data_IF_302654434743
#
_entry.id   IF_302654434743
#
_cell.length_a   1.000
_cell.length_b   1.000
_cell.length_c   1.000
_cell.angle_alpha   90.00
_cell.angle_beta   90.00
_cell.angle_gamma   90.00
#
_symmetry.space_group_name_H-M   'P 1'
#
loop_
_entity.id
_entity.type
_entity.pdbx_description
1 polymer ?
#
# COMPACT_ATOMS: atom_id res chain seq x y z
N UNK A 1 -9.14 -10.98 -4.64
CA UNK A 1 -9.33 -9.90 -5.01
C UNK A 1 -9.10 -8.80 -4.19
N UNK A 2 -8.42 -8.16 -4.73
CA UNK A 2 -7.36 -6.80 -4.17
C UNK A 2 -8.51 -5.08 -4.27
N UNK A 3 -8.44 -4.49 -3.33
CA UNK A 3 -9.27 -3.33 -2.50
C UNK A 3 -9.57 -2.14 -3.81
N UNK A 4 -8.50 -2.56 -4.47
CA UNK A 4 -7.80 -1.87 -5.97
C UNK A 4 -8.92 -1.92 -7.14
N UNK A 5 -9.12 -3.42 -7.03
CA UNK A 5 -10.25 -3.96 -7.96
C UNK A 5 -11.53 -3.32 -7.68
N UNK A 6 -11.75 -3.37 -6.61
CA UNK A 6 -13.24 -3.36 -6.04
C UNK A 6 -13.74 -1.39 -6.47
N UNK A 7 -12.69 -1.35 -5.97
CA UNK A 7 -12.84 0.61 -6.00
C UNK A 7 -12.61 1.02 -7.62
N UNK A 8 -11.95 0.64 -8.28
CA UNK A 8 -11.78 0.79 -9.66
C UNK A 8 -13.28 0.58 -10.55
N UNK A 9 -13.64 -0.39 -10.32
CA UNK A 9 -15.12 -0.90 -10.42
C UNK A 9 -16.24 0.06 -10.06
N UNK A 10 -15.84 1.12 -9.28
CA UNK A 10 -17.02 2.28 -9.41
C UNK A 10 -17.90 1.49 -7.52
N UNK A 11 -17.22 0.21 -7.40
CA UNK A 11 -17.90 -0.36 -6.30
C UNK A 11 -17.92 0.43 -4.97
N UNK A 12 -19.04 0.24 -4.00
CA UNK A 12 -18.71 0.84 -3.14
C UNK A 12 -18.27 0.40 -1.60
N UNK A 13 -17.13 1.09 -1.12
CA UNK A 13 -16.63 -0.05 -0.21
C UNK A 13 -16.82 0.09 1.33
N UNK A 14 -17.27 -0.12 2.53
CA UNK A 14 -17.59 0.10 3.84
C UNK A 14 -16.26 -0.14 4.40
N UNK A 15 -15.84 0.36 5.41
CA UNK A 15 -14.55 0.01 6.33
C UNK A 15 -14.80 0.52 7.61
N UNK A 16 -14.62 0.27 9.05
CA UNK A 16 -14.84 0.53 10.27
C UNK A 16 -13.66 1.97 10.26
N UNK A 17 -13.82 2.61 11.74
CA UNK A 17 -12.69 3.55 11.63
C UNK A 17 -11.71 2.78 12.42
N UNK A 18 -10.77 3.24 12.47
CA UNK A 18 -9.89 2.65 13.25
C UNK A 18 -9.77 2.31 14.72
N UNK A 19 -10.77 3.79 15.44
CA UNK A 19 -10.94 3.34 16.45
C UNK A 19 -11.70 2.05 16.69
N UNK A 20 -12.96 1.91 16.30
CA UNK A 20 -13.61 0.73 16.05
C UNK A 20 -13.59 -0.11 15.23
N UNK A 21 -12.60 -0.43 14.72
CA UNK A 21 -12.10 -1.64 13.94
C UNK A 21 -11.13 -2.01 15.24
N UNK A 22 -10.25 -1.39 16.30
CA UNK A 22 -9.75 -1.64 17.89
C UNK A 22 -10.42 -2.20 18.16
N UNK A 23 -11.57 -1.80 18.78
CA UNK A 23 -12.63 -2.38 19.75
C UNK A 23 -13.23 -3.93 19.25
N UNK A 24 -13.27 -3.87 17.80
CA UNK A 24 -13.70 -5.34 17.16
C UNK A 24 -12.49 -6.08 17.26
N UNK A 25 -11.09 -6.02 17.10
CA UNK A 25 -10.37 -6.49 17.24
C UNK A 25 -9.69 -7.10 18.42
N UNK A 26 -9.79 -5.98 19.36
CA UNK A 26 -9.63 -6.76 20.80
C UNK A 26 -10.43 -7.45 21.07
N UNK A 27 -11.77 -7.59 20.81
CA UNK A 27 -13.03 -8.86 20.99
C UNK A 27 -13.33 -9.74 20.66
N UNK A 28 -12.84 -9.56 19.22
CA UNK A 28 -13.29 -10.78 18.34
C UNK A 28 -11.73 -10.99 17.71
N UNK A 29 -11.16 -10.39 17.55
CA UNK A 29 -9.39 -10.58 16.68
C UNK A 29 -9.76 -10.47 15.10
N UNK A 30 -10.72 -10.02 14.66
CA UNK A 30 -10.68 -9.82 13.64
C UNK A 30 -9.37 -9.23 12.52
N UNK A 31 -8.35 -8.90 12.93
CA UNK A 31 -7.24 -8.41 12.49
C UNK A 31 -5.99 -9.56 12.69
N UNK A 32 -6.18 -10.77 12.47
CA UNK A 32 -5.49 -11.77 13.03
C UNK A 32 -4.32 -11.77 12.09
N UNK A 33 -4.16 -11.35 10.86
CA UNK A 33 -3.21 -11.37 9.86
C UNK A 33 -2.25 -10.27 9.53
N UNK A 34 -2.40 -9.20 10.67
CA UNK A 34 -1.68 -8.11 11.46
C UNK A 34 0.14 -8.62 11.21
N UNK A 35 -0.12 -9.85 11.91
CA UNK A 35 1.16 -10.23 12.74
C UNK A 35 1.38 -11.78 12.46
N UNK A 36 2.23 -12.38 11.75
CA UNK A 36 2.97 -13.64 11.72
C UNK A 36 3.23 -14.58 12.87
N UNK A 37 3.28 -13.94 13.86
CA UNK A 37 3.20 -14.73 15.17
C UNK A 37 2.29 -14.73 15.57
N UNK A 38 0.92 -13.60 15.23
CA UNK A 38 -0.30 -14.44 15.76
C UNK A 38 -1.17 -15.65 14.69
N UNK A 39 -0.48 -15.62 13.54
CA UNK A 39 -1.38 -15.90 12.54
C UNK A 39 -0.17 -17.75 12.73
N UNK A 40 0.71 -17.63 13.08
CA UNK A 40 1.73 -19.11 13.55
C UNK A 40 1.26 -19.72 14.90
N UNK A 41 1.02 -19.49 15.76
CA UNK A 41 1.00 -19.55 17.06
C UNK A 41 -0.68 -19.25 17.88
N UNK A 42 -1.55 -18.09 17.02
CA UNK A 42 -2.71 -18.04 17.56
C UNK A 42 -2.85 -17.15 19.18
N UNK A 43 -1.37 -16.59 19.12
CA UNK A 43 -1.53 -15.18 19.89
C UNK A 43 -0.73 -13.75 19.61
N UNK A 44 -1.38 -12.86 20.14
CA UNK A 44 -0.96 -11.44 19.74
C UNK A 44 -0.06 -11.53 20.61
N UNK A 45 1.16 -10.75 19.72
CA UNK A 45 2.44 -10.29 20.02
C UNK A 45 2.19 -9.33 20.85
N UNK A 46 3.03 -8.78 22.22
CA UNK A 46 3.66 -7.61 22.80
C UNK A 46 4.39 -6.57 22.22
N UNK A 47 5.19 -7.06 20.87
CA UNK A 47 6.22 -6.73 19.92
C UNK A 47 7.06 -7.43 19.65
N UNK A 48 7.93 -6.76 19.26
CA UNK A 48 8.94 -7.21 17.61
C UNK A 48 9.76 -8.07 18.69
N UNK A 49 10.74 -9.48 18.48
CA UNK A 49 12.03 -9.73 19.46
C UNK A 49 13.15 -8.81 19.37
N UNK A 50 13.07 -7.84 18.20
CA UNK A 50 14.45 -6.87 18.26
C UNK A 50 14.06 -5.59 18.49
N UNK A 51 14.77 -4.86 19.12
CA UNK A 51 14.40 -3.50 19.24
C UNK A 51 14.54 -2.58 18.31
N UNK A 52 13.77 -1.88 18.08
CA UNK A 52 13.43 -0.26 17.27
C UNK A 52 14.93 0.40 16.88
N UNK A 53 14.92 0.56 15.46
CA UNK A 53 16.40 1.41 15.09
C UNK A 53 16.22 3.08 15.88
N UNK A 54 14.69 3.10 16.05
CA UNK A 54 14.50 4.72 16.53
C UNK A 54 13.87 4.55 17.82
N UNK A 55 14.35 5.45 19.00
CA UNK A 55 13.12 5.58 19.96
C UNK A 55 11.92 6.12 19.46
N UNK A 56 11.36 5.83 20.58
CA UNK A 56 9.39 6.40 20.53
C UNK A 56 8.56 6.32 19.74
N UNK A 57 9.32 4.94 18.32
CA UNK A 57 7.98 4.82 17.45
C UNK A 57 7.50 3.47 17.89
N UNK A 58 6.20 3.37 17.87
CA UNK A 58 5.08 2.63 18.23
C UNK A 58 6.03 1.14 17.46
N UNK A 59 5.88 -0.02 17.95
CA UNK A 59 6.28 -1.36 16.95
C UNK A 59 5.29 -1.95 16.57
N UNK A 60 5.27 -1.77 15.60
CA UNK A 60 4.24 -2.54 14.30
C UNK A 60 4.08 -4.12 14.44
N UNK A 61 4.57 -5.11 15.29
CA UNK A 61 4.42 -6.16 16.07
C UNK A 61 3.86 -5.69 17.07
N UNK A 62 3.48 -4.74 18.05
CA UNK A 62 2.92 -4.88 19.07
C UNK A 62 1.56 -4.78 18.78
N UNK A 63 1.17 -5.84 19.05
CA UNK A 63 -0.35 -6.16 18.76
C UNK A 63 -1.51 -5.87 19.80
N UNK A 64 -0.88 -6.55 20.48
CA UNK A 64 -1.68 -5.78 21.79
C UNK A 64 -2.08 -4.24 22.35
N UNK A 65 -1.24 -3.37 22.48
CA UNK A 65 -1.19 -1.84 22.61
C UNK A 65 -1.74 -1.27 21.50
N UNK A 66 -2.29 -0.21 21.85
CA UNK A 66 -3.67 0.04 21.57
C UNK A 66 -3.20 0.99 20.72
N UNK A 67 -2.25 2.09 21.04
CA UNK A 67 -1.78 3.28 20.30
C UNK A 67 -0.77 2.32 18.93
N UNK A 68 -0.05 1.73 19.34
CA UNK A 68 0.89 1.15 18.36
C UNK A 68 -0.19 0.59 17.66
N UNK A 69 -1.45 -0.15 17.72
CA UNK A 69 -2.40 -0.41 16.37
C UNK A 69 -3.19 0.40 16.11
N UNK A 70 -3.25 1.60 16.51
CA UNK A 70 -3.91 2.51 15.86
C UNK A 70 -3.23 3.11 14.59
N UNK A 71 -1.59 3.43 15.62
CA UNK A 71 -0.75 4.61 15.07
C UNK A 71 -0.09 3.48 13.45
N UNK A 72 -0.28 2.44 13.38
CA UNK A 72 -0.41 1.89 12.18
C UNK A 72 -1.24 1.30 11.09
N UNK A 73 -2.49 0.92 11.58
CA UNK A 73 -3.50 1.27 10.57
C UNK A 73 -4.05 1.70 10.04
N UNK A 74 -3.84 3.14 10.33
CA UNK A 74 -4.27 4.27 9.63
C UNK A 74 -3.81 4.52 7.91
N UNK A 75 -2.68 3.29 8.10
CA UNK A 75 -2.08 3.92 6.62
C UNK A 75 -2.44 2.54 6.37
N UNK A 76 -3.55 1.14 6.32
CA UNK A 76 -4.21 0.77 5.24
C UNK A 76 -4.84 1.20 4.09
N UNK A 77 -4.64 0.68 3.48
CA UNK A 77 -5.60 1.13 1.95
C UNK A 77 -7.01 1.73 2.16
N UNK A 78 -7.65 1.03 2.96
CA UNK A 78 -9.10 1.52 3.26
C UNK A 78 -8.90 2.90 3.63
N UNK A 79 -7.92 3.68 4.45
CA UNK A 79 -8.02 4.65 5.33
C UNK A 79 -7.06 5.82 4.21
N UNK A 80 -6.33 5.54 2.95
CA UNK A 80 -5.74 6.11 2.23
C UNK A 80 -6.42 6.50 1.30
N UNK A 81 -7.12 5.64 0.79
CA UNK A 81 -8.35 6.15 -0.16
C UNK A 81 -9.56 6.81 -0.44
N UNK A 82 -9.94 7.81 -1.11
CA UNK A 82 -11.02 8.90 -0.80
C UNK A 82 -12.42 7.87 -1.27
N UNK A 83 -13.03 8.76 -0.59
CA UNK A 83 -14.58 8.13 -1.24
C UNK A 83 -14.81 6.81 -0.09
N UNK A 84 -14.18 6.00 0.39
CA UNK A 84 -14.30 4.84 1.23
C UNK A 84 -15.26 5.26 2.32
N UNK A 85 -16.66 4.52 2.38
CA UNK A 85 -17.49 4.54 3.46
C UNK A 85 -16.98 4.52 5.16
N UNK A 86 -16.82 4.89 5.73
CA UNK A 86 -16.28 4.95 7.05
C UNK A 86 -17.70 4.76 8.09
N UNK A 87 -17.47 3.74 8.79
CA UNK A 87 -18.34 3.74 9.50
C UNK A 87 -17.59 3.52 11.58
N UNK A 88 -18.52 4.10 12.51
CA UNK A 88 -17.77 4.01 13.75
C UNK A 88 -18.29 3.32 14.61
N UNK A 89 -19.50 2.37 14.55
CA UNK A 89 -20.15 1.48 15.51
C UNK A 89 -21.24 1.02 14.66
N UNK A 90 -22.11 -0.32 15.08
CA UNK A 90 -23.21 -1.04 14.16
C UNK A 90 -24.26 -0.45 13.98
N UNK A 91 -24.31 0.61 14.50
CA UNK A 91 -25.86 1.41 14.29
C UNK A 91 -25.13 2.47 13.37
N UNK A 92 -24.15 3.00 13.37
CA UNK A 92 -24.02 3.51 12.35
C UNK A 92 -23.58 2.97 10.97
N UNK A 93 -23.14 2.07 10.83
CA UNK A 93 -23.02 0.95 9.59
C UNK A 93 -24.75 0.91 9.09
N UNK A 94 -25.60 0.63 9.46
CA UNK A 94 -27.35 0.56 9.38
C UNK A 94 -27.29 1.38 8.95
N UNK A 95 -27.63 2.73 9.65
CA UNK A 95 -27.53 4.22 8.91
C UNK A 95 -27.01 4.69 7.72
N UNK A 96 -25.61 4.51 7.40
CA UNK A 96 -25.63 4.29 6.23
C UNK A 96 -25.76 3.61 5.00
N UNK A 97 -25.96 2.15 5.53
CA UNK A 97 -26.87 1.11 4.79
C UNK A 97 -27.71 1.75 4.22
N UNK A 98 -28.46 2.74 4.93
CA UNK A 98 -30.26 2.75 4.47
C UNK A 98 -29.79 4.22 4.09
N UNK A 99 -29.24 5.41 4.54
CA UNK A 99 -29.32 6.93 3.73
C UNK A 99 -28.27 7.04 3.29
N UNK A 100 -27.05 6.10 2.64
CA UNK A 100 -26.27 6.61 1.45
C UNK A 100 -26.88 6.80 0.20
N UNK A 101 -26.36 7.16 -0.27
CA UNK A 101 -26.70 7.29 -2.09
C UNK A 101 -25.28 6.83 -2.48
N UNK A 102 -25.47 5.40 -3.25
CA UNK A 102 -24.46 4.52 -3.46
C UNK A 102 -24.39 5.07 -4.57
N UNK A 103 -25.25 5.86 -5.71
CA UNK A 103 -24.89 6.20 -7.24
C UNK A 103 -23.91 7.36 -6.86
N UNK A 104 -23.86 8.30 -6.17
CA UNK A 104 -22.76 9.16 -5.92
C UNK A 104 -21.62 8.82 -5.25
N UNK A 105 -21.88 8.04 -4.45
CA UNK A 105 -20.41 7.49 -4.01
C UNK A 105 -19.18 6.63 -5.19
N UNK A 106 -20.12 6.13 -5.68
CA UNK A 106 -19.61 5.03 -7.17
C UNK A 106 -19.32 6.12 -8.15
N UNK A 107 -19.60 7.00 -8.70
CA UNK A 107 -19.85 8.08 -9.75
C UNK A 107 -18.15 8.65 -8.69
N UNK A 108 -18.30 9.26 -7.76
CA UNK A 108 -17.14 9.84 -7.28
C UNK A 108 -15.99 9.23 -7.17
N UNK A 109 -16.08 7.93 -7.09
CA UNK A 109 -15.14 6.68 -6.87
C UNK A 109 -14.60 7.02 -8.45
N UNK A 110 -15.41 6.45 -9.07
CA UNK A 110 -15.07 6.65 -10.79
C UNK A 110 -14.00 7.80 -11.64
N UNK A 111 -14.91 8.86 -10.97
CA UNK A 111 -14.16 10.36 -11.56
C UNK A 111 -12.71 10.09 -10.35
N UNK A 112 -12.58 9.91 -9.16
CA UNK A 112 -11.14 10.25 -8.72
C UNK A 112 -10.31 9.09 -9.47
N UNK A 113 -10.26 7.59 -9.78
CA UNK A 113 -9.54 6.82 -10.59
C UNK A 113 -9.38 7.51 -12.13
N UNK A 114 -10.68 8.00 -12.34
CA UNK A 114 -10.41 8.75 -14.00
C UNK A 114 -9.18 10.28 -13.98
N UNK A 115 -9.10 10.45 -12.98
CA UNK A 115 -8.49 11.76 -12.58
C UNK A 115 -7.19 11.19 -11.98
N UNK A 116 -6.76 10.35 -11.34
CA UNK A 116 -5.61 9.21 -11.00
C UNK A 116 -5.13 8.14 -12.22
N UNK A 117 -5.61 7.89 -12.89
CA UNK A 117 -4.84 7.07 -14.18
C UNK A 117 -4.68 8.75 -15.58
N UNK A 118 -5.07 9.52 -15.89
CA UNK A 118 -4.99 10.73 -16.76
C UNK A 118 -3.46 11.77 -15.72
N UNK A 119 -3.12 11.86 -14.82
CA UNK A 119 -2.51 12.10 -14.12
C UNK A 119 -1.28 11.41 -13.75
N UNK A 120 -1.10 10.35 -13.63
CA UNK A 120 -0.18 8.93 -13.45
C UNK A 120 0.34 8.53 -14.47
N UNK A 121 -0.65 8.76 -16.11
CA UNK A 121 -0.12 8.51 -17.21
C UNK A 121 1.47 9.82 -17.72
N UNK A 122 0.26 11.14 -17.42
CA UNK A 122 0.97 12.13 -17.90
C UNK A 122 2.37 12.40 -17.18
N UNK A 123 2.70 11.88 -15.63
CA UNK A 123 3.90 11.72 -14.61
C UNK A 123 4.60 10.91 -15.23
N UNK A 124 4.66 9.95 -15.93
CA UNK A 124 5.24 8.47 -16.50
C UNK A 124 5.48 9.41 -17.61
N UNK A 125 4.68 9.93 -18.38
CA UNK A 125 5.30 10.21 -19.92
C UNK A 125 6.20 11.25 -19.77
N UNK A 126 6.57 12.08 -19.02
CA UNK A 126 7.40 13.27 -18.62
C UNK A 126 8.79 11.91 -18.38
N UNK A 127 8.77 11.22 -17.47
CA UNK A 127 9.59 10.37 -16.63
C UNK A 127 10.79 9.69 -18.28
N UNK A 128 9.23 8.98 -18.83
CA UNK A 128 10.13 8.42 -19.77
C UNK A 128 10.11 9.24 -21.14
N UNK A 129 9.92 10.05 -21.72
CA UNK A 129 10.65 11.55 -22.21
C UNK A 129 11.75 12.40 -22.07
N UNK A 130 12.03 12.51 -20.33
CA UNK A 130 13.13 12.43 -20.27
C UNK A 130 14.38 11.35 -20.60
N UNK A 131 13.67 10.24 -20.30
CA UNK A 131 14.82 9.06 -20.47
C UNK A 131 15.62 9.10 -21.65
N UNK A 132 14.41 8.85 -22.58
CA UNK A 132 14.86 8.70 -24.08
C UNK A 132 15.66 10.11 -24.51
N UNK A 133 15.49 11.01 -24.19
CA UNK A 133 16.70 12.42 -24.45
C UNK A 133 17.43 12.44 -23.28
N UNK A 134 17.87 11.25 -22.16
CA UNK A 134 19.09 11.15 -21.62
C UNK A 134 20.35 10.40 -22.95
N UNK A 135 20.74 11.21 -23.21
CA UNK A 135 22.16 11.18 -23.88
C UNK A 135 22.95 10.70 -22.49
N UNK A 136 23.38 9.21 -22.09
CA UNK A 136 24.78 9.48 -21.63
C UNK A 136 25.69 9.92 -21.30
N UNK A 137 26.10 10.81 -20.33
CA UNK A 137 27.46 11.51 -19.92
C UNK A 137 28.00 10.12 -21.11
N UNK A 138 28.70 10.64 -22.25
CA UNK A 138 30.22 10.26 -22.58
C UNK A 138 30.95 9.83 -21.23
N UNK A 139 31.11 8.80 -20.78
CA UNK A 139 31.80 8.10 -20.14
C UNK A 139 33.39 8.43 -20.51
N UNK A 140 34.33 9.39 -20.31
CA UNK A 140 35.66 9.99 -20.91
C UNK A 140 36.27 8.26 -20.36
N UNK A 141 36.26 7.37 -21.56
CA UNK A 141 37.32 6.24 -21.34
C UNK A 141 38.48 6.74 -20.41
N UNK A 142 38.73 6.73 -19.03
CA UNK A 142 40.15 6.60 -18.97
C UNK A 142 40.97 6.01 -19.61
N UNK A 143 42.33 6.49 -20.70
CA UNK A 143 43.18 5.43 -21.50
C UNK A 143 43.45 5.00 -20.65
N UNK A 144 43.05 3.26 -20.32
CA UNK A 144 43.47 2.50 -19.74
C UNK A 144 43.42 1.08 -20.61
N UNK A 145 42.69 1.03 -21.54
CA UNK A 145 42.59 0.18 -22.27
C UNK A 145 42.14 -1.72 -22.45
N UNK A 146 40.91 -1.38 -21.93
CA UNK A 146 40.59 -2.68 -22.01
C UNK A 146 38.73 -2.44 -20.95
N UNK A 147 38.23 -2.01 -21.66
CA UNK A 147 36.53 -2.49 -21.68
C UNK A 147 35.27 -3.00 -23.08
N UNK A 148 35.15 -3.97 -23.70
CA UNK A 148 34.42 -3.87 -24.76
C UNK A 148 32.87 -3.21 -24.84
N UNK A 149 32.66 -2.94 -25.63
CA UNK A 149 30.81 -2.46 -25.46
C UNK A 149 30.31 -3.63 -25.13
N UNK A 150 29.62 -3.45 -23.73
CA UNK A 150 28.61 -3.97 -23.14
C UNK A 150 27.37 -4.05 -23.72
N UNK A 151 26.75 -5.01 -24.69
CA UNK A 151 25.28 -4.66 -25.59
C UNK A 151 24.37 -4.58 -24.52
N UNK A 152 23.39 -3.68 -24.01
CA UNK A 152 22.12 -3.76 -23.04
C UNK A 152 21.46 -5.10 -23.45
N UNK A 153 21.72 -5.73 -24.14
CA UNK A 153 21.29 -6.79 -24.12
C UNK A 153 21.55 -7.99 -23.05
N UNK A 154 22.58 -7.49 -22.91
CA UNK A 154 23.68 -8.53 -22.14
C UNK A 154 23.38 -8.63 -20.25
N UNK A 155 22.84 -6.98 -20.65
CA UNK A 155 22.72 -6.63 -19.07
C UNK A 155 21.21 -6.65 -18.91
N UNK A 156 20.83 -6.60 -19.99
CA UNK A 156 19.45 -7.11 -19.27
C UNK A 156 19.01 -8.47 -19.46
N UNK A 157 19.65 -9.64 -20.10
CA UNK A 157 19.60 -10.88 -19.61
C UNK A 157 19.98 -11.47 -18.21
N UNK A 158 21.30 -10.42 -17.68
CA UNK A 158 21.82 -11.43 -16.17
C UNK A 158 21.02 -10.50 -15.19
N UNK A 159 20.57 -9.21 -15.37
CA UNK A 159 19.20 -8.86 -14.43
C UNK A 159 18.32 -9.78 -14.94
N UNK A 160 17.87 -10.81 -15.53
CA UNK A 160 16.08 -11.66 -15.41
C UNK A 160 16.43 -12.81 -15.27
N UNK A 161 18.03 -13.20 -15.27
CA UNK A 161 18.72 -14.59 -14.40
C UNK A 161 18.38 -14.27 -12.87
N UNK A 162 19.57 -13.55 -12.14
CA UNK A 162 19.19 -12.71 -11.39
C UNK A 162 17.95 -13.10 -10.67
N UNK A 163 16.61 -13.03 -10.74
CA UNK A 163 15.46 -12.48 -10.87
C UNK A 163 14.72 -14.07 -10.45
N UNK A 164 15.14 -15.34 -11.00
CA UNK A 164 14.82 -16.57 -10.65
C UNK A 164 15.34 -17.28 -9.91
N UNK A 165 15.88 -16.43 -8.73
CA UNK A 165 16.83 -17.28 -7.19
C UNK A 165 16.09 -16.58 -6.09
N UNK A 166 14.41 -15.78 -6.43
CA UNK A 166 13.64 -15.87 -5.19
C UNK A 166 12.40 -16.28 -5.62
#
# INVERSE_FOLDING_TARGET
>A
MSLFEQYTMGIPILAPTPAFLWELHEKLDVMNERTWEQIRTGRRPSGSPIAGVKEGRHDPNNDIDRDAFLHWVQYADFYQWPHIVKFNSWKDLRRKLEETDWEVVSDEMLGFVKRAIDKTSAEWTKILDQTDNYAPDTVQADDDGSAPASDLATYLSEFMQSVHLW
#
